data_IF_189894231404
#
_entry.id   IF_189894231404
#
_cell.length_a   1.000
_cell.length_b   1.000
_cell.length_c   1.000
_cell.angle_alpha   90.00
_cell.angle_beta   90.00
_cell.angle_gamma   90.00
#
_symmetry.space_group_name_H-M   'P 1'
#
loop_
_entity.id
_entity.type
_entity.pdbx_description
1 polymer ?
#
# COMPACT_ATOMS: atom_id res chain seq x y z
N UNK A 1 8.79 -54.74 -7.72
CA UNK A 1 9.02 -52.83 -7.01
C UNK A 1 10.66 -52.88 -7.77
N UNK A 2 10.35 -51.18 -8.46
CA UNK A 2 11.59 -50.61 -8.06
C UNK A 2 10.50 -49.24 -9.18
N UNK A 3 10.25 -48.43 -8.39
CA UNK A 3 9.48 -46.97 -8.93
C UNK A 3 10.72 -46.20 -9.35
N UNK A 4 11.38 -45.86 -10.76
CA UNK A 4 12.05 -45.32 -11.35
C UNK A 4 11.17 -43.77 -10.76
N UNK A 5 10.96 -43.14 -9.97
CA UNK A 5 11.11 -41.23 -9.62
C UNK A 5 11.53 -40.61 -10.94
N UNK A 6 10.72 -39.26 -11.52
CA UNK A 6 11.42 -39.07 -12.72
C UNK A 6 11.69 -37.72 -11.94
N UNK A 7 13.42 -37.49 -12.36
CA UNK A 7 13.86 -36.73 -12.10
C UNK A 7 13.15 -35.24 -12.07
N UNK A 8 12.81 -34.42 -11.93
CA UNK A 8 12.30 -33.21 -11.52
C UNK A 8 13.47 -32.33 -12.14
N UNK A 9 14.03 -32.32 -12.96
CA UNK A 9 14.83 -31.23 -13.95
C UNK A 9 14.42 -29.85 -13.22
N UNK A 10 15.15 -29.50 -12.03
CA UNK A 10 14.85 -28.42 -11.18
C UNK A 10 15.38 -26.72 -12.56
N UNK A 11 14.22 -26.38 -13.30
CA UNK A 11 14.32 -25.30 -14.13
C UNK A 11 14.34 -24.08 -12.96
N UNK A 12 15.91 -23.78 -13.03
CA UNK A 12 15.69 -22.24 -12.56
C UNK A 12 15.04 -21.41 -13.62
N UNK A 13 13.94 -21.35 -13.17
CA UNK A 13 13.13 -19.63 -13.35
C UNK A 13 13.38 -18.75 -12.76
N UNK A 14 14.60 -18.03 -13.28
CA UNK A 14 14.71 -16.67 -12.22
C UNK A 14 13.15 -15.92 -12.69
N UNK A 15 12.98 -15.70 -11.51
CA UNK A 15 11.17 -14.89 -11.22
C UNK A 15 12.14 -13.20 -12.54
N UNK A 16 11.32 -13.58 -13.76
CA UNK A 16 11.54 -11.99 -14.25
C UNK A 16 10.19 -11.27 -13.62
N UNK A 17 11.05 -10.50 -12.79
CA UNK A 17 10.53 -9.32 -11.80
C UNK A 17 10.96 -8.45 -13.02
N UNK A 18 10.66 -7.55 -13.38
CA UNK A 18 10.74 -6.66 -14.34
C UNK A 18 12.00 -5.67 -13.32
N UNK A 19 13.30 -5.69 -14.32
CA UNK A 19 14.55 -4.43 -13.87
C UNK A 19 13.18 -3.18 -13.09
N UNK A 20 13.18 -2.63 -12.32
CA UNK A 20 13.04 -1.46 -11.70
C UNK A 20 13.22 0.06 -12.73
N UNK A 21 12.24 -0.20 -13.71
CA UNK A 21 12.97 1.12 -14.89
C UNK A 21 11.90 2.22 -14.82
N UNK A 22 11.52 2.52 -13.56
CA UNK A 22 11.00 4.13 -12.93
C UNK A 22 11.15 4.50 -11.78
N UNK A 23 12.42 4.68 -12.44
CA UNK A 23 13.36 5.11 -10.97
C UNK A 23 12.89 6.95 -10.59
N UNK A 24 11.98 7.12 -9.23
CA UNK A 24 12.02 7.96 -8.91
C UNK A 24 10.36 8.50 -8.66
N UNK A 25 9.71 7.09 -8.68
CA UNK A 25 7.83 7.80 -8.06
C UNK A 25 7.88 6.48 -6.70
N UNK A 26 6.78 7.41 -6.07
CA UNK A 26 6.36 6.49 -4.63
C UNK A 26 5.78 5.22 -4.78
N UNK A 27 5.43 4.82 -5.84
CA UNK A 27 4.16 3.65 -6.37
C UNK A 27 4.79 3.36 -7.69
N UNK A 28 4.92 1.69 -7.38
CA UNK A 28 5.08 1.01 -8.84
C UNK A 28 4.03 -0.10 -9.11
N UNK A 29 3.47 -0.13 -9.95
CA UNK A 29 2.45 -1.19 -10.28
C UNK A 29 2.55 -2.01 -11.60
N UNK A 30 3.00 -3.16 -11.53
CA UNK A 30 3.23 -3.82 -12.46
C UNK A 30 2.59 -5.15 -12.41
N UNK A 31 2.31 -5.72 -13.49
CA UNK A 31 1.48 -7.17 -14.35
C UNK A 31 2.32 -8.10 -14.73
N UNK A 32 2.25 -9.34 -14.52
CA UNK A 32 3.64 -10.37 -14.84
C UNK A 32 2.70 -11.31 -15.13
N UNK A 33 3.17 -12.18 -15.71
CA UNK A 33 2.59 -13.79 -15.73
C UNK A 33 4.42 -14.57 -15.85
N UNK A 34 4.84 -15.62 -14.97
CA UNK A 34 5.29 -16.28 -15.10
C UNK A 34 4.86 -17.90 -15.13
N UNK A 35 5.85 -19.04 -16.35
CA UNK A 35 6.09 -19.86 -15.98
C UNK A 35 5.96 -20.89 -14.30
N UNK A 36 5.70 -21.90 -14.30
CA UNK A 36 5.87 -22.38 -12.84
C UNK A 36 7.38 -22.57 -12.62
N UNK A 37 8.19 -21.96 -11.08
CA UNK A 37 9.06 -21.46 -10.70
C UNK A 37 9.17 -21.42 -9.24
N UNK A 38 10.29 -20.78 -9.04
CA UNK A 38 10.63 -20.91 -7.58
C UNK A 38 11.67 -19.67 -7.51
N UNK A 39 12.67 -19.15 -6.54
CA UNK A 39 13.01 -18.25 -6.62
C UNK A 39 13.09 -17.59 -4.73
N UNK A 40 14.28 -16.43 -4.52
CA UNK A 40 15.09 -15.97 -3.86
C UNK A 40 14.42 -14.39 -4.03
N UNK A 41 13.75 -13.75 -3.30
CA UNK A 41 13.05 -12.58 -3.39
C UNK A 41 13.78 -11.53 -2.16
N UNK A 42 13.88 -10.62 -2.45
CA UNK A 42 14.37 -9.38 -1.70
C UNK A 42 14.22 -7.88 -2.70
N UNK A 43 13.72 -7.00 -1.51
CA UNK A 43 13.31 -5.65 -2.30
C UNK A 43 14.21 -4.73 -0.79
N UNK A 44 14.87 -3.67 -1.03
CA UNK A 44 16.13 -3.28 0.05
C UNK A 44 14.87 -2.20 0.23
N UNK A 45 14.74 -1.46 -0.56
CA UNK A 45 13.97 0.18 -0.09
C UNK A 45 12.51 -0.23 -0.77
N UNK A 46 11.68 -1.51 -1.03
CA UNK A 46 10.12 -1.13 -0.98
C UNK A 46 9.78 -2.14 -0.46
N UNK A 47 8.69 -2.11 0.16
CA UNK A 47 7.30 -2.98 0.54
C UNK A 47 6.08 -2.81 -0.91
N UNK A 48 6.74 -4.47 -0.58
CA UNK A 48 5.90 -5.46 -2.10
C UNK A 48 4.38 -6.27 -1.50
N UNK A 49 3.19 -5.55 -2.36
CA UNK A 49 2.03 -6.54 -2.40
C UNK A 49 2.36 -7.23 -3.47
N UNK A 50 2.06 -8.50 -3.22
CA UNK A 50 1.98 -9.50 -4.61
C UNK A 50 0.34 -10.04 -4.49
N UNK A 51 -0.66 -10.12 -5.35
CA UNK A 51 -1.79 -10.27 -5.17
C UNK A 51 -2.04 -11.15 -6.60
N UNK A 52 -2.29 -12.40 -6.34
CA UNK A 52 -3.03 -13.48 -7.27
C UNK A 52 -4.05 -12.80 -8.66
N UNK A 53 -4.00 -13.15 -9.59
CA UNK A 53 -4.83 -12.35 -10.63
C UNK A 53 -5.34 -14.02 -11.43
N UNK A 54 -4.71 -14.96 -11.44
CA UNK A 54 -4.49 -16.21 -11.74
C UNK A 54 -6.33 -16.66 -11.42
N UNK A 55 -6.77 -17.27 -12.72
CA UNK A 55 -8.28 -17.79 -12.99
C UNK A 55 -8.22 -18.88 -12.53
N UNK A 56 -7.66 -19.74 -12.16
CA UNK A 56 -7.52 -21.32 -11.25
C UNK A 56 -6.60 -20.99 -10.08
N UNK A 57 -6.58 -21.16 -9.11
CA UNK A 57 -5.96 -21.99 -7.93
C UNK A 57 -5.07 -22.52 -8.49
N UNK A 58 -3.90 -22.33 -8.03
CA UNK A 58 -2.00 -22.77 -7.82
C UNK A 58 -1.78 -23.18 -6.73
N UNK A 59 -0.90 -24.15 -6.20
CA UNK A 59 -0.01 -24.32 -5.41
C UNK A 59 1.39 -23.66 -5.28
N UNK A 60 1.35 -23.13 -4.17
CA UNK A 60 2.09 -22.03 -3.60
C UNK A 60 2.68 -22.24 -2.33
N UNK A 61 4.04 -22.43 -2.67
CA UNK A 61 4.69 -22.19 -1.16
C UNK A 61 5.64 -21.10 -1.14
N UNK A 62 5.99 -20.52 0.01
CA UNK A 62 6.34 -19.38 0.77
C UNK A 62 7.13 -19.34 1.77
N UNK A 63 8.06 -18.57 2.09
CA UNK A 63 8.96 -19.08 3.20
C UNK A 63 9.86 -17.57 3.86
N UNK A 64 9.41 -17.27 5.11
CA UNK A 64 10.31 -15.99 5.69
C UNK A 64 10.20 -15.81 6.87
N UNK A 65 11.05 -15.30 7.38
CA UNK A 65 11.58 -15.60 9.00
C UNK A 65 11.12 -16.97 9.67
N UNK A 66 11.59 -17.78 8.76
CA UNK A 66 11.30 -19.11 9.42
C UNK A 66 10.16 -19.76 9.50
N UNK A 67 9.17 -19.24 9.36
CA UNK A 67 7.33 -19.34 8.97
C UNK A 67 7.17 -20.02 7.29
N UNK A 68 6.78 -21.00 7.17
CA UNK A 68 6.60 -21.65 5.60
C UNK A 68 4.83 -21.81 5.80
N UNK A 69 4.59 -20.94 4.46
CA UNK A 69 3.18 -21.49 4.00
C UNK A 69 3.57 -22.78 3.18
N UNK A 70 2.17 -23.79 2.91
CA UNK A 70 2.25 -24.41 1.63
C UNK A 70 0.47 -24.76 1.73
N UNK A 71 -0.41 -24.39 0.46
CA UNK A 71 -0.83 -24.32 -0.18
C UNK A 71 -1.53 -23.95 -1.56
N UNK A 72 -2.85 -23.72 -1.77
CA UNK A 72 -3.59 -23.02 -3.07
C UNK A 72 -4.20 -21.47 -2.63
N UNK A 73 -2.49 -20.85 -3.15
CA UNK A 73 -3.79 -19.36 -3.48
C UNK A 73 -4.73 -19.08 -4.55
N UNK A 74 -5.74 -18.76 -4.60
CA UNK A 74 -6.73 -17.99 -5.45
C UNK A 74 -6.93 -16.82 -6.04
N UNK A 75 -7.42 -16.30 -6.97
CA UNK A 75 -7.77 -14.91 -7.20
C UNK A 75 -7.75 -13.89 -5.84
N UNK A 76 -7.04 -12.57 -6.02
CA UNK A 76 -7.63 -12.02 -4.49
C UNK A 76 -6.70 -12.33 -3.36
N UNK A 77 -6.16 -13.43 -3.26
CA UNK A 77 -5.35 -13.72 -2.24
C UNK A 77 -4.31 -13.00 -2.59
N UNK A 78 -3.61 -12.30 -1.59
CA UNK A 78 -2.35 -11.85 -1.29
C UNK A 78 -1.28 -11.72 -0.49
N UNK A 79 0.07 -11.48 -0.49
CA UNK A 79 1.26 -11.50 0.42
C UNK A 79 1.78 -10.08 0.16
N UNK A 80 2.16 -9.42 1.03
CA UNK A 80 2.87 -8.67 2.07
C UNK A 80 4.25 -9.05 2.31
N UNK A 81 5.25 -8.65 1.66
CA UNK A 81 6.31 -8.52 2.08
C UNK A 81 7.28 -6.75 2.25
N UNK A 82 7.48 -6.82 3.32
CA UNK A 82 7.71 -5.65 3.84
C UNK A 82 9.49 -5.09 3.07
N UNK A 83 9.95 -4.07 3.17
CA UNK A 83 11.29 -3.42 2.23
C UNK A 83 12.09 -4.30 3.46
N UNK A 84 13.40 -4.53 2.97
CA UNK A 84 14.08 -5.11 3.41
C UNK A 84 14.05 -6.47 4.14
N UNK A 85 12.96 -7.40 4.05
CA UNK A 85 12.74 -8.46 4.12
C UNK A 85 13.23 -9.88 2.96
N UNK A 86 13.84 -10.43 2.84
CA UNK A 86 13.84 -11.53 2.20
C UNK A 86 13.39 -12.84 1.89
N UNK A 87 12.36 -12.92 1.55
CA UNK A 87 11.17 -14.37 1.37
C UNK A 87 11.64 -15.55 0.32
N UNK A 88 11.22 -16.82 0.42
CA UNK A 88 11.56 -17.36 -1.05
C UNK A 88 10.02 -17.70 -1.05
N UNK A 89 9.93 -18.02 -2.75
CA UNK A 89 8.42 -18.31 -3.19
C UNK A 89 8.71 -19.90 -4.34
N UNK A 90 7.54 -20.30 -4.23
CA UNK A 90 7.90 -21.14 -5.69
C UNK A 90 5.91 -21.59 -5.65
N UNK A 91 5.78 -21.87 -7.09
CA UNK A 91 4.47 -21.31 -7.41
C UNK A 91 4.64 -23.07 -8.62
N UNK A 92 3.92 -23.58 -8.65
CA UNK A 92 3.15 -24.86 -9.86
C UNK A 92 2.95 -24.72 -10.86
N UNK A 93 1.87 -23.84 -10.86
CA UNK A 93 1.54 -23.33 -12.12
C UNK A 93 1.50 -21.89 -12.84
N UNK A 94 0.73 -21.74 -13.98
CA UNK A 94 1.14 -19.93 -14.79
C UNK A 94 0.95 -19.63 -13.33
N UNK A 95 1.31 -18.40 -13.17
CA UNK A 95 1.66 -17.24 -12.59
C UNK A 95 1.04 -16.16 -13.02
N UNK A 96 -0.14 -15.36 -12.55
CA UNK A 96 -0.77 -14.55 -13.13
C UNK A 96 -0.50 -13.58 -11.75
N UNK A 97 -0.41 -12.23 -11.92
CA UNK A 97 -0.14 -11.88 -10.50
C UNK A 97 0.09 -10.02 -10.82
N UNK A 98 -0.40 -9.53 -9.96
CA UNK A 98 -0.28 -7.71 -9.61
C UNK A 98 1.09 -7.88 -8.18
N UNK A 99 1.56 -7.22 -8.87
CA UNK A 99 2.79 -6.65 -7.97
C UNK A 99 2.21 -5.29 -7.71
N UNK A 100 2.33 -4.73 -6.27
CA UNK A 100 2.34 -3.35 -6.06
C UNK A 100 3.81 -2.83 -4.96
N UNK A 101 4.22 -1.98 -5.91
CA UNK A 101 5.66 -1.66 -4.82
C UNK A 101 5.50 0.02 -4.31
N UNK A 102 5.62 0.23 -3.01
CA UNK A 102 5.99 1.14 -2.39
C UNK A 102 7.30 1.67 -2.20
N UNK A 103 7.30 2.82 -2.06
CA UNK A 103 9.01 3.13 -1.51
C UNK A 103 8.60 3.21 0.46
N UNK A 104 9.76 2.56 0.88
CA UNK A 104 9.86 3.00 2.13
C UNK A 104 9.68 4.40 2.80
N UNK A 105 10.57 5.04 2.19
CA UNK A 105 10.69 6.69 2.11
C UNK A 105 8.75 7.43 1.73
N UNK A 106 8.27 7.06 0.70
CA UNK A 106 6.76 7.15 0.90
C UNK A 106 5.90 6.28 2.16
N UNK A 107 6.06 5.29 2.25
CA UNK A 107 5.93 5.00 3.72
C UNK A 107 5.27 5.60 4.88
N UNK A 108 7.10 5.92 5.33
CA UNK A 108 7.61 6.61 6.14
C UNK A 108 6.65 8.25 6.08
N UNK A 109 6.67 8.41 5.10
CA UNK A 109 5.79 10.01 5.23
C UNK A 109 4.60 10.34 5.19
N UNK A 110 4.03 9.15 4.69
CA UNK A 110 2.58 8.80 5.35
C UNK A 110 2.28 8.58 6.53
N UNK A 111 3.14 7.97 7.21
CA UNK A 111 3.05 7.71 8.97
C UNK A 111 3.37 8.47 9.84
N UNK A 112 4.13 9.78 9.02
CA UNK A 112 4.88 11.09 9.99
C UNK A 112 2.93 11.80 9.43
N UNK A 113 2.66 12.21 8.28
CA UNK A 113 1.73 12.81 8.05
C UNK A 113 -0.06 12.23 8.82
N UNK A 114 -0.39 11.35 9.03
CA UNK A 114 -1.29 10.57 9.80
C UNK A 114 -1.12 9.88 10.80
N UNK A 115 0.12 9.88 11.46
CA UNK A 115 -0.02 9.79 13.18
C UNK A 115 0.94 10.34 13.85
N UNK A 116 -0.25 11.38 15.15
CA UNK A 116 0.89 11.66 15.96
C UNK A 116 1.94 11.54 17.09
N UNK A 117 2.09 10.09 16.59
CA UNK A 117 3.26 9.34 17.46
C UNK A 117 4.48 8.59 16.48
N UNK A 118 5.19 8.50 17.60
CA UNK A 118 6.94 7.94 16.98
C UNK A 118 6.67 7.11 16.01
N UNK A 119 7.15 7.74 14.45
CA UNK A 119 6.94 6.93 13.63
C UNK A 119 8.21 5.82 13.33
N UNK A 120 9.31 5.95 14.37
CA UNK A 120 10.22 4.77 14.11
C UNK A 120 9.64 3.62 14.65
N UNK A 121 8.73 3.56 14.97
CA UNK A 121 8.16 2.02 15.97
C UNK A 121 7.39 1.97 14.74
N UNK A 122 6.73 1.78 13.66
CA UNK A 122 5.49 1.59 12.73
C UNK A 122 6.09 0.71 11.78
N UNK A 123 6.33 -0.45 11.65
CA UNK A 123 6.52 -1.43 10.65
C UNK A 123 6.05 -1.99 9.84
N UNK A 124 5.10 -2.88 8.83
CA UNK A 124 4.15 -3.37 7.90
C UNK A 124 5.02 -5.07 8.74
N UNK A 125 3.77 -5.82 8.81
CA UNK A 125 3.96 -7.36 9.11
C UNK A 125 4.18 -7.86 8.12
N UNK A 126 4.92 -8.89 7.47
CA UNK A 126 4.93 -9.23 6.65
C UNK A 126 3.70 -10.70 6.63
N UNK A 127 3.12 -11.25 5.57
CA UNK A 127 1.82 -11.96 5.55
C UNK A 127 1.67 -12.35 4.32
N UNK A 128 0.88 -13.90 4.22
CA UNK A 128 1.06 -14.93 3.69
C UNK A 128 -0.83 -15.34 3.13
N UNK A 129 -0.80 -15.30 1.86
CA UNK A 129 -2.07 -15.75 1.31
C UNK A 129 -3.55 -15.21 2.21
N UNK A 130 -3.10 -13.64 2.20
CA UNK A 130 -4.11 -12.95 3.04
C UNK A 130 -5.58 -12.21 2.24
N UNK A 131 -6.50 -12.01 2.35
CA UNK A 131 -7.81 -11.36 2.16
C UNK A 131 -8.61 -10.13 2.32
N UNK A 132 -8.22 -9.62 1.55
CA UNK A 132 -8.61 -8.23 2.04
C UNK A 132 -9.67 -7.24 0.64
N UNK A 133 -10.67 -7.41 0.87
CA UNK A 133 -11.72 -6.40 -0.09
C UNK A 133 -11.23 -5.32 -0.65
N UNK A 134 -11.01 -4.57 0.55
CA UNK A 134 -10.23 -3.19 -0.04
C UNK A 134 -8.94 -3.11 -0.53
N UNK A 135 -8.25 -3.85 -0.24
CA UNK A 135 -6.68 -3.75 -0.89
C UNK A 135 -6.94 -4.24 -1.91
N UNK A 136 -8.00 -5.76 -2.40
CA UNK A 136 -8.31 -6.19 -3.53
C UNK A 136 -8.71 -4.84 -4.67
N UNK A 137 -10.01 -3.94 -3.95
CA UNK A 137 -10.33 -2.90 -4.80
C UNK A 137 -9.37 -1.90 -5.14
N UNK A 138 -8.81 -1.34 -4.54
CA UNK A 138 -7.44 -0.29 -4.42
C UNK A 138 -6.95 -1.09 -5.11
N UNK A 139 -6.12 -2.41 -5.27
CA UNK A 139 -4.89 -2.99 -6.46
C UNK A 139 -5.80 -2.65 -7.54
N UNK A 140 -6.76 -3.15 -7.90
CA UNK A 140 -7.62 -3.12 -9.02
C UNK A 140 -7.70 -1.64 -10.01
N UNK A 141 -7.91 -1.05 -9.01
CA UNK A 141 -7.72 0.42 -9.44
C UNK A 141 -6.63 1.06 -10.06
N UNK A 142 -5.62 0.66 -8.92
CA UNK A 142 -4.63 0.96 -9.54
C UNK A 142 -3.71 0.13 -10.88
N UNK A 143 -4.28 -1.31 -10.64
CA UNK A 143 -3.75 -1.19 -12.38
C UNK A 143 -4.75 -0.90 -13.04
N UNK A 144 -5.68 -1.15 -13.21
CA UNK A 144 -6.55 -0.16 -14.01
C UNK A 144 -5.94 1.09 -14.70
N UNK A 145 -5.67 2.27 -13.71
CA UNK A 145 -5.28 3.61 -13.49
C UNK A 145 -3.86 3.35 -14.40
N UNK A 146 -3.05 2.62 -14.07
CA UNK A 146 -1.66 2.14 -14.66
C UNK A 146 -1.72 1.87 -15.89
N UNK A 147 -2.90 0.88 -16.40
CA UNK A 147 -2.73 0.77 -17.86
C UNK A 147 -2.92 1.60 -18.67
N UNK A 148 -3.68 3.01 -18.70
CA UNK A 148 -4.30 4.27 -19.18
C UNK A 148 -2.90 4.65 -19.79
N UNK A 149 -3.04 5.28 -21.18
CA UNK A 149 -2.34 6.53 -21.55
C UNK A 149 -2.08 7.32 -21.74
N UNK A 150 -3.42 7.94 -20.58
CA UNK A 150 -3.84 9.30 -19.88
C UNK A 150 -3.83 8.91 -18.37
N UNK A 151 -2.75 7.88 -17.77
CA UNK A 151 -2.63 7.98 -15.89
C UNK A 151 -2.88 8.85 -15.60
N UNK A 152 -3.84 9.29 -14.59
CA UNK A 152 -3.95 10.58 -14.02
C UNK A 152 -3.02 10.12 -12.55
N UNK A 153 -1.57 10.92 -12.83
CA UNK A 153 -0.54 10.89 -11.32
C UNK A 153 -1.45 11.18 -10.07
N UNK A 154 -2.18 12.12 -10.11
CA UNK A 154 -3.34 13.01 -8.80
C UNK A 154 -3.69 11.34 -8.48
N UNK A 155 -4.75 10.20 -9.18
CA UNK A 155 -5.39 9.63 -9.18
C UNK A 155 -4.45 8.63 -8.72
N UNK A 156 -3.47 8.16 -9.45
CA UNK A 156 -2.23 6.82 -8.87
C UNK A 156 -1.50 7.19 -7.29
N UNK A 157 -1.25 8.41 -6.96
CA UNK A 157 -0.56 9.07 -5.89
C UNK A 157 -1.95 8.99 -4.68
N UNK A 158 -3.25 9.34 -5.32
CA UNK A 158 -4.22 9.06 -4.48
C UNK A 158 -4.57 8.04 -3.68
N UNK A 159 -4.28 6.65 -4.61
CA UNK A 159 -4.66 5.99 -4.17
C UNK A 159 -3.75 5.10 -3.66
N UNK A 160 -2.53 5.42 -4.55
CA UNK A 160 -1.54 5.07 -3.12
C UNK A 160 -1.23 5.15 -2.16
N UNK A 161 -1.63 6.30 -1.47
CA UNK A 161 -2.01 7.16 0.32
C UNK A 161 -3.28 6.38 0.83
N UNK A 162 -3.91 5.94 0.01
CA UNK A 162 -5.02 5.18 0.59
C UNK A 162 -4.87 4.10 0.95
N UNK A 163 -4.44 3.39 -0.03
CA UNK A 163 -3.56 1.30 0.30
C UNK A 163 -2.35 1.66 1.41
N UNK A 164 -1.80 2.63 1.32
CA UNK A 164 -0.67 2.82 2.48
C UNK A 164 -1.54 3.31 4.17
N UNK A 165 -2.17 4.05 4.00
CA UNK A 165 -2.62 4.33 5.32
C UNK A 165 -3.60 3.03 5.93
N UNK A 166 -4.43 2.22 4.56
CA UNK A 166 -4.93 0.71 5.07
C UNK A 166 -4.30 0.41 5.29
N UNK A 167 -3.19 -0.39 5.00
CA UNK A 167 -1.87 -1.17 5.26
C UNK A 167 -0.92 -0.71 7.14
N UNK A 168 -0.90 0.27 6.94
CA UNK A 168 -0.94 0.75 8.26
C UNK A 168 -1.42 0.87 9.33
N UNK A 169 -3.13 0.52 9.04
CA UNK A 169 -4.13 0.08 10.24
C UNK A 169 -3.92 -1.00 10.67
N UNK A 170 -4.09 -2.08 9.49
CA UNK A 170 -4.42 -3.35 9.12
C UNK A 170 -3.07 -4.40 10.08
N UNK A 171 -2.04 -3.69 9.05
CA UNK A 171 -0.96 -4.92 8.75
C UNK A 171 0.40 -4.51 9.46
N UNK A 172 0.21 -3.12 10.05
CA UNK A 172 1.03 -2.95 11.29
C UNK A 172 1.90 -3.38 12.42
N UNK A 173 2.46 -3.62 12.85
CA UNK A 173 3.56 -4.21 14.02
C UNK A 173 2.48 -2.96 15.63
N UNK A 174 2.54 -1.93 15.28
CA UNK A 174 2.18 -1.27 16.07
C UNK A 174 0.57 -1.28 15.59
N UNK A 175 -0.70 -1.30 15.78
CA UNK A 175 -2.00 -1.30 14.97
C UNK A 175 -1.49 0.76 15.76
N UNK A 176 -2.02 1.46 14.72
CA UNK A 176 -1.89 2.67 15.32
C UNK A 176 -3.37 3.13 15.96
N UNK A 177 -3.32 3.43 17.16
CA UNK A 177 -4.93 4.35 17.86
C UNK A 177 -4.69 5.60 16.37
N UNK A 178 -5.44 5.75 15.15
CA UNK A 178 -5.77 6.87 14.97
C UNK A 178 -6.49 7.42 15.51
N UNK A 179 -6.50 8.47 16.17
CA UNK A 179 -7.30 9.27 17.01
C UNK A 179 -8.79 9.39 16.06
N UNK A 180 -9.89 8.04 16.63
CA UNK A 180 -11.35 8.64 16.38
C UNK A 180 -11.57 10.13 16.49
N UNK A 181 -11.19 10.97 15.75
CA UNK A 181 -12.01 12.67 16.36
C UNK A 181 -13.20 12.50 15.73
N UNK A 182 -13.82 12.26 17.04
CA UNK A 182 -15.30 12.39 17.14
C UNK A 182 -15.39 14.06 17.45
N UNK A 183 -15.68 14.82 16.16
CA UNK A 183 -15.98 15.69 15.98
C UNK A 183 -15.00 16.67 15.05
N UNK A 184 -15.83 17.45 14.36
CA UNK A 184 -14.72 18.64 13.14
C UNK A 184 -13.62 19.85 14.18
N UNK A 185 -13.42 20.52 13.47
CA UNK A 185 -12.21 21.48 14.10
C UNK A 185 -13.06 21.91 15.41
N UNK A 186 -12.74 22.01 16.24
CA UNK A 186 -12.86 22.67 18.05
C UNK A 186 -13.39 24.21 17.55
N UNK A 187 -14.71 24.39 17.85
CA UNK A 187 -15.35 25.38 18.00
C UNK A 187 -14.36 27.03 17.89
N UNK A 188 -13.61 26.83 19.07
CA UNK A 188 -12.58 28.08 18.77
C UNK A 188 -11.62 27.99 18.08
N UNK A 189 -11.03 26.75 17.13
CA UNK A 189 -9.85 27.04 16.06
C UNK A 189 -10.75 27.53 14.70
N UNK A 190 -12.25 27.22 14.98
CA UNK A 190 -13.01 27.37 13.86
C UNK A 190 -13.52 28.70 13.50
N UNK A 191 -13.65 29.34 14.61
CA UNK A 191 -14.06 30.74 14.96
C UNK A 191 -12.29 31.49 14.35
N UNK A 192 -11.34 31.02 14.35
CA UNK A 192 -10.07 31.51 14.38
C UNK A 192 -9.44 31.82 12.93
N UNK A 193 -10.12 30.36 12.50
CA UNK A 193 -10.05 30.15 10.85
C UNK A 193 -11.31 31.26 10.19
N UNK A 194 -11.99 31.44 11.15
CA UNK A 194 -12.78 32.22 9.71
C UNK A 194 -12.65 33.83 10.40
N UNK A 195 -12.60 34.00 11.25
CA UNK A 195 -11.89 35.41 11.34
C UNK A 195 -10.80 36.13 10.99
N UNK A 196 -9.53 34.93 10.35
CA UNK A 196 -8.69 34.94 9.76
C UNK A 196 -8.81 34.73 7.83
N UNK A 197 -10.24 34.63 7.79
CA UNK A 197 -10.27 34.34 6.27
C UNK A 197 -11.39 35.61 5.66
N UNK A 198 -11.89 36.10 7.03
CA UNK A 198 -12.97 37.37 7.07
C UNK A 198 -11.79 38.63 7.02
N UNK A 199 -10.44 38.37 7.34
CA UNK A 199 -9.48 39.50 7.23
C UNK A 199 -8.46 39.67 6.03
N UNK A 200 -8.86 38.20 5.40
CA UNK A 200 -8.30 37.89 4.16
C UNK A 200 -8.77 37.65 3.01
N UNK A 201 -10.08 38.36 3.00
CA UNK A 201 -10.84 37.79 1.99
C UNK A 201 -10.48 38.63 0.59
N UNK A 202 -10.32 39.76 0.60
CA UNK A 202 -9.26 40.25 -0.80
C UNK A 202 -7.63 39.47 -1.41
N UNK A 203 -7.16 38.16 -0.50
CA UNK A 203 -6.05 37.78 -0.74
C UNK A 203 -6.87 36.27 -1.37
N UNK A 204 -5.91 35.87 -2.19
CA UNK A 204 -5.64 34.15 -2.77
C UNK A 204 -5.21 33.21 -1.30
N UNK A 205 -6.29 32.89 -0.38
CA UNK A 205 -5.75 32.03 0.38
C UNK A 205 -6.09 30.55 0.04
N UNK A 206 -4.77 30.18 0.28
CA UNK A 206 -4.79 28.70 0.26
C UNK A 206 -5.16 27.84 1.24
N UNK A 207 -5.36 26.62 1.21
CA UNK A 207 -6.05 25.76 2.26
C UNK A 207 -4.79 25.42 3.19
N UNK A 208 -3.56 25.23 2.42
CA UNK A 208 -1.89 25.23 3.40
C UNK A 208 -1.69 25.87 4.04
N UNK A 209 -2.58 27.40 4.20
CA UNK A 209 -2.11 28.32 4.78
C UNK A 209 -3.06 28.53 6.17
N UNK A 210 -4.27 28.27 5.57
CA UNK A 210 -5.38 28.04 7.08
C UNK A 210 -4.71 26.72 7.78
N UNK A 211 -4.10 25.55 7.20
CA UNK A 211 -3.99 24.44 7.90
C UNK A 211 -2.59 24.87 8.41
N UNK A 212 -1.81 25.58 8.79
CA UNK A 212 -0.65 26.02 9.51
C UNK A 212 -1.02 27.19 10.17
N UNK A 213 -1.91 27.64 9.95
CA UNK A 213 -2.73 28.45 11.09
C UNK A 213 -3.30 27.81 12.61
N UNK A 214 -3.17 26.31 12.63
CA UNK A 214 -3.49 25.62 13.25
C UNK A 214 -2.75 24.55 13.57
N UNK A 215 -1.38 24.89 13.11
CA UNK A 215 -0.54 23.51 13.37
C UNK A 215 -0.68 22.02 12.78
N UNK A 216 -1.52 22.04 11.91
CA UNK A 216 -2.26 21.28 10.90
C UNK A 216 -1.94 20.50 9.57
N UNK A 217 -1.40 19.75 8.83
CA UNK A 217 -1.51 19.45 7.75
C UNK A 217 -2.57 19.82 6.82
N UNK A 218 -2.45 20.36 5.94
CA UNK A 218 -3.02 20.43 5.17
C UNK A 218 -4.21 19.19 4.91
N UNK A 219 -4.29 18.13 4.58
CA UNK A 219 -4.96 17.31 4.76
C UNK A 219 -6.21 17.16 5.59
N UNK A 220 -5.15 16.87 6.76
CA UNK A 220 -5.73 17.05 8.35
C UNK A 220 -7.26 18.28 8.42
N UNK A 221 -6.58 19.07 8.26
CA UNK A 221 -7.10 20.17 7.99
C UNK A 221 -8.90 20.28 7.17
N UNK A 222 -8.37 19.67 6.00
CA UNK A 222 -9.43 19.86 4.43
C UNK A 222 -10.29 18.65 4.71
N UNK A 223 -9.95 17.72 5.93
CA UNK A 223 -11.00 17.00 6.58
C UNK A 223 -11.93 17.14 7.78
N UNK A 224 -11.17 17.64 8.51
CA UNK A 224 -11.99 18.47 9.63
C UNK A 224 -12.88 19.78 9.40
N UNK A 225 -12.16 20.48 8.88
CA UNK A 225 -13.04 21.88 8.14
C UNK A 225 -14.35 21.28 7.09
N UNK A 226 -14.13 20.62 6.59
CA UNK A 226 -15.36 19.80 5.27
C UNK A 226 -16.63 19.08 6.71
N UNK A 227 -16.19 18.44 7.78
CA UNK A 227 -16.81 17.91 8.82
C UNK A 227 -17.75 19.24 9.45
N UNK A 228 -16.88 20.28 9.81
CA UNK A 228 -16.87 21.07 10.62
C UNK A 228 -18.31 22.14 9.82
N UNK A 229 -18.20 22.51 8.89
CA UNK A 229 -18.81 23.12 7.39
C UNK A 229 -20.45 22.60 7.62
N UNK A 230 -20.25 21.01 7.57
CA UNK A 230 -21.27 19.94 6.68
C UNK A 230 -22.35 19.75 8.22
N UNK A 231 -22.09 20.38 9.97
CA UNK A 231 -22.67 20.06 10.96
C UNK A 231 -23.32 21.21 11.10
N UNK A 232 -23.26 22.23 10.33
CA UNK A 232 -24.17 23.84 10.72
C UNK A 232 -25.21 23.47 10.08
N UNK A 233 -26.06 22.87 10.77
CA UNK A 233 -27.80 22.66 10.57
C UNK A 233 -28.55 23.43 11.49
#
# INVERSE_FOLDING_TARGET
>A
MDKTAPQQTAVTAYLNLPSSEQKGKDIHVHQFQNPPGEGQCQFEAEHTLFMSLAPRPLHYVQSQDGNTFTGLIQKGDFSLAPAGSPFFARWEGHEHCLEVKLTDQFVRKVVQETLEQDCDRISLVPGFRMRDPQIETIAMMLLTEGQQNTASSLMMDSLANVLTVHLLRQYATIQPHLPVYDGGIPQRQLAQVLDYMDVHLEQDLKLADLAQLLDMSQFHFSRLFKQSMGQWH
#
